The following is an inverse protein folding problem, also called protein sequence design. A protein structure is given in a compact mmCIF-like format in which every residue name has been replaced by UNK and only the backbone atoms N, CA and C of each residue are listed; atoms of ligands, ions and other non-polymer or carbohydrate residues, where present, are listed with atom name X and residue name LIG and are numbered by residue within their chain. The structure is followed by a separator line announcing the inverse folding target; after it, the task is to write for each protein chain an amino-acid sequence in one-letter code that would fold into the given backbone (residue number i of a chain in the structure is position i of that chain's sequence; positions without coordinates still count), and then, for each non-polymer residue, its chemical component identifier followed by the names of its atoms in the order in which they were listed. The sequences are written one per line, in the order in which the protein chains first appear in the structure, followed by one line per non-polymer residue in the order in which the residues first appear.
data_IF_595763455635
#
_entry.id   IF_595763455635
#
_cell.length_a   1.000
_cell.length_b   1.000
_cell.length_c   1.000
_cell.angle_alpha   90.00
_cell.angle_beta   90.00
_cell.angle_gamma   90.00
#
_symmetry.space_group_name_H-M   'P 1'
#
loop_
_entity.id
_entity.type
_entity.pdbx_description
1 polymer ?
#
# COMPACT_ATOMS: atom_id res chain seq x y z
N UNK A 1 0.15 -2.24 11.59
CA UNK A 1 0.93 -3.06 10.87
C UNK A 1 -0.16 -3.99 10.38
N UNK A 2 -0.06 -4.27 8.78
CA UNK A 2 -0.72 -5.34 8.39
C UNK A 2 0.06 -6.15 7.02
N UNK A 3 -0.49 -7.27 7.11
CA UNK A 3 0.26 -8.54 6.14
C UNK A 3 -0.77 -8.62 5.44
N UNK A 4 -0.56 -8.92 3.90
CA UNK A 4 -1.78 -10.33 3.13
C UNK A 4 -0.76 -11.70 3.05
N UNK A 5 -0.18 -11.28 2.27
CA UNK A 5 0.52 -12.96 2.70
C UNK A 5 0.67 -13.69 1.18
N UNK A 6 0.18 -14.44 0.65
CA UNK A 6 -0.19 -15.63 -0.55
C UNK A 6 -1.29 -15.21 -1.38
N UNK A 7 -1.82 -15.12 -2.28
CA UNK A 7 -2.89 -14.86 -3.33
C UNK A 7 -3.32 -13.32 -3.71
N UNK A 8 -3.77 -12.88 -3.69
CA UNK A 8 -4.51 -11.87 -4.71
C UNK A 8 -5.20 -11.14 -3.26
N UNK A 9 -4.52 -9.66 -3.04
CA UNK A 9 -5.47 -9.71 -1.31
C UNK A 9 -5.90 -8.38 -0.95
N UNK A 10 -6.67 -7.90 -0.52
CA UNK A 10 -6.88 -6.45 -0.06
C UNK A 10 -6.10 -6.24 1.34
N UNK A 11 -5.43 -5.08 1.42
CA UNK A 11 -5.15 -4.69 2.97
C UNK A 11 -5.55 -2.80 3.07
N UNK A 12 -5.80 -2.84 4.22
CA UNK A 12 -6.33 -1.59 4.65
C UNK A 12 -5.70 -1.01 6.02
N UNK A 13 -4.93 0.14 6.22
CA UNK A 13 -4.11 0.88 7.02
C UNK A 13 -4.78 1.27 7.78
N UNK A 14 -6.06 2.42 6.93
CA UNK A 14 -7.33 3.22 8.23
C UNK A 14 -6.10 3.99 8.66
N UNK A 15 -6.67 4.69 9.86
CA UNK A 15 -6.03 5.56 10.30
C UNK A 15 -4.94 5.77 11.03
N UNK A 16 -3.77 6.26 10.77
CA UNK A 16 -3.02 6.03 11.73
C UNK A 16 -1.41 5.96 10.69
N UNK A 17 -0.26 6.13 11.17
CA UNK A 17 1.12 5.68 10.47
C UNK A 17 0.89 3.99 10.31
N UNK A 18 0.87 3.68 9.33
CA UNK A 18 0.58 1.80 9.02
C UNK A 18 1.80 1.73 7.91
N UNK A 19 2.23 0.56 8.21
CA UNK A 19 2.88 -0.41 7.83
C UNK A 19 2.06 -1.29 7.02
N UNK A 20 2.15 -1.33 5.66
CA UNK A 20 1.23 -2.84 5.07
C UNK A 20 2.29 -3.05 3.81
N UNK A 21 1.77 -4.71 4.05
CA UNK A 21 2.75 -5.45 3.21
C UNK A 21 1.99 -6.13 2.45
N UNK A 22 2.09 -6.78 1.13
CA UNK A 22 1.52 -7.37 -0.17
C UNK A 22 1.74 -8.62 0.23
N UNK A 23 2.53 -8.91 -0.09
CA UNK A 23 3.39 -10.39 -0.25
C UNK A 23 3.17 -10.95 -1.88
N UNK A 24 3.13 -11.90 -1.90
CA UNK A 24 2.93 -13.00 -3.16
C UNK A 24 1.60 -12.67 -3.42
N UNK A 25 1.59 -12.07 -4.98
CA UNK A 25 -0.04 -11.55 -5.50
C UNK A 25 -0.56 -10.61 -6.15
N UNK A 26 -1.38 -9.98 -6.91
CA UNK A 26 -1.72 -8.91 -6.89
C UNK A 26 -2.54 -7.85 -6.21
N UNK A 27 -2.15 -7.22 -5.39
CA UNK A 27 -1.98 -6.97 -4.43
C UNK A 27 -2.91 -5.89 -4.14
N UNK A 28 -4.34 -5.19 -3.34
CA UNK A 28 -4.63 -3.98 -3.36
C UNK A 28 -4.10 -3.38 -1.63
N UNK A 29 -3.23 -2.44 -2.09
CA UNK A 29 -3.14 -1.70 -0.54
C UNK A 29 -3.65 0.01 -0.44
N UNK A 30 -4.67 0.04 0.62
CA UNK A 30 -4.76 0.99 0.90
C UNK A 30 -4.69 1.86 1.97
N UNK A 31 -3.44 2.86 2.35
CA UNK A 31 -2.69 3.60 3.45
C UNK A 31 -3.71 3.96 4.23
N UNK A 32 -4.72 5.10 3.80
CA UNK A 32 -5.50 5.92 4.52
C UNK A 32 -5.69 7.10 4.74
N UNK A 33 -5.20 7.52 5.81
CA UNK A 33 -4.65 8.70 6.40
C UNK A 33 -3.67 8.81 7.63
N UNK A 34 -2.89 9.79 7.42
CA UNK A 34 -1.48 9.82 8.11
C UNK A 34 -0.61 9.58 6.81
N UNK A 35 1.00 9.57 8.09
CA UNK A 35 1.85 8.83 7.17
C UNK A 35 2.21 7.30 7.08
N UNK A 36 1.90 6.49 6.18
CA UNK A 36 2.23 5.10 5.88
C UNK A 36 2.99 4.89 5.20
N UNK A 37 3.70 3.43 4.91
CA UNK A 37 4.37 2.74 4.26
C UNK A 37 3.67 1.41 3.72
N UNK A 38 3.66 1.56 2.69
CA UNK A 38 3.10 0.75 1.80
C UNK A 38 4.36 -0.20 0.92
N UNK A 39 4.12 -1.45 0.53
CA UNK A 39 5.08 -2.54 0.09
C UNK A 39 4.14 -3.41 -0.67
N UNK A 40 4.42 -3.07 -2.24
CA UNK A 40 3.67 -4.39 -2.49
C UNK A 40 4.46 -5.54 -2.73
N UNK A 41 5.62 -5.94 -2.77
CA UNK A 41 6.47 -6.94 -3.04
C UNK A 41 6.08 -7.61 -4.08
N UNK A 42 5.47 -8.53 -4.21
CA UNK A 42 5.60 -9.59 -5.67
C UNK A 42 4.46 -9.99 -6.02
N UNK A 43 4.41 -8.85 -7.56
CA UNK A 43 2.96 -8.98 -8.05
C UNK A 43 2.77 -8.16 -9.00
N UNK A 44 1.78 -7.64 -9.20
CA UNK A 44 1.35 -6.37 -10.15
C UNK A 44 0.55 -5.87 -8.68
N UNK A 45 1.21 -5.03 -8.11
CA UNK A 45 0.05 -4.35 -7.09
C UNK A 45 -0.60 -2.73 -7.22
N UNK A 46 -1.97 -2.91 -6.95
CA UNK A 46 -1.82 -1.45 -6.53
C UNK A 46 -1.79 -1.06 -5.17
N UNK A 47 -1.03 0.29 -5.42
CA UNK A 47 -0.77 0.90 -3.52
C UNK A 47 -1.60 2.42 -3.79
N UNK A 48 -2.22 2.81 -2.94
CA UNK A 48 -2.77 3.61 -2.44
C UNK A 48 -2.34 4.52 -1.75
N UNK A 49 -1.76 5.76 -1.37
CA UNK A 49 -1.36 5.98 0.18
C UNK A 49 -2.75 6.68 0.72
N UNK A 50 -3.76 7.23 0.10
CA UNK A 50 -4.27 8.29 0.67
C UNK A 50 -3.19 9.75 1.21
N UNK A 51 -4.53 10.45 2.55
CA UNK A 51 -4.00 11.66 2.86
C UNK A 51 -2.36 11.68 3.67
N UNK A 52 -1.57 12.81 3.92
CA UNK A 52 -0.12 12.59 4.34
C UNK A 52 0.56 12.35 3.51
N UNK A 53 1.87 12.36 3.98
CA UNK A 53 3.10 11.47 3.69
C UNK A 53 3.47 10.25 3.37
N UNK A 54 3.20 9.28 2.45
CA UNK A 54 3.49 8.40 2.16
C UNK A 54 4.41 7.59 1.68
N UNK A 55 5.15 6.39 1.79
CA UNK A 55 6.17 6.00 1.29
C UNK A 55 5.51 4.65 0.83
N UNK A 56 5.54 4.45 -0.93
CA UNK A 56 4.95 3.65 -1.69
C UNK A 56 5.67 2.74 -2.27
N UNK A 57 6.25 1.80 -1.98
CA UNK A 57 7.27 0.92 -2.38
C UNK A 57 6.52 0.11 -3.72
N UNK A 58 6.78 0.00 -4.69
CA UNK A 58 6.23 -1.13 -5.88
C UNK A 58 7.15 -2.30 -5.60
N UNK A 59 6.31 -3.74 -5.93
CA UNK A 59 6.67 -4.81 -5.92
C UNK A 59 7.44 -4.79 -7.48
N UNK A 60 8.03 -6.66 -7.39
CA UNK A 60 8.83 -6.91 -8.65
C UNK A 60 7.71 -6.71 -9.55
N UNK A 61 6.38 -6.41 -9.95
CA UNK A 61 5.65 -6.31 -11.16
C UNK A 61 5.21 -5.21 -11.62
N UNK A 62 4.46 -5.33 -12.39
CA UNK A 62 3.83 -4.07 -13.58
C UNK A 62 2.87 -3.67 -12.47
N UNK A 63 2.56 -2.74 -11.29
CA UNK A 63 1.47 -1.85 -10.34
C UNK A 63 1.44 -0.82 -11.05
N UNK A 64 0.05 -0.44 -9.94
CA UNK A 64 -0.02 1.36 -9.66
C UNK A 64 0.31 1.69 -8.93
N UNK A 65 0.48 2.98 -8.39
CA UNK A 65 0.77 3.50 -7.20
C UNK A 65 0.13 5.03 -7.47
N UNK A 66 -0.23 5.27 -6.21
CA UNK A 66 -1.38 6.98 -6.16
C UNK A 66 -1.03 7.13 -5.04
N UNK A 67 -0.42 7.91 -4.85
CA UNK A 67 -0.04 9.09 -3.93
C UNK A 67 -1.67 10.24 -3.52
N UNK A 68 -2.08 10.34 -2.97
CA UNK A 68 -2.93 11.60 -2.73
C UNK A 68 -1.83 12.61 -1.82
N UNK A 69 -2.19 13.97 -2.21
CA UNK A 69 -1.37 15.00 -2.13
C UNK A 69 -1.71 15.11 -0.50
N UNK A 70 -0.45 15.73 0.26
CA UNK A 70 -0.65 15.97 1.81
C UNK A 70 -1.46 17.08 2.09
N UNK A 71 -2.24 16.78 2.82
CA UNK A 71 -3.65 17.74 3.10
C UNK A 71 -3.29 18.89 3.48
N UNK A 72 -2.96 20.04 3.09
CA UNK A 72 -2.32 21.81 3.42
C UNK A 72 -3.29 21.90 4.98
#
# INVERSE_FOLDING_TARGET
MAMAGSGDDTVWGEAGNDLLLGGLGADTLYGGAWNDLLSGEAGADRLIGGTGFDLLVPGAGRGTQQQEGPDA
#
